data_IF_975458355108
#
_entry.id   IF_975458355108
#
_cell.length_a   1.000
_cell.length_b   1.000
_cell.length_c   1.000
_cell.angle_alpha   90.00
_cell.angle_beta   90.00
_cell.angle_gamma   90.00
#
_symmetry.space_group_name_H-M   'P 1'
#
loop_
_entity.id
_entity.type
_entity.pdbx_description
1 polymer ?
#
# COMPACT_ATOMS: atom_id res chain seq x y z
N UNK A 1 -50.00 0.48 -22.55
CA UNK A 1 -49.18 -0.96 -21.96
C UNK A 1 -47.60 -1.15 -21.40
N UNK A 2 -47.65 -0.99 -20.40
CA UNK A 2 -46.63 -1.29 -19.26
C UNK A 2 -46.03 -2.73 -18.80
N UNK A 3 -44.78 -2.97 -19.77
CA UNK A 3 -44.82 -4.20 -20.02
C UNK A 3 -43.51 -4.30 -18.15
N UNK A 4 -43.76 -5.05 -17.25
CA UNK A 4 -43.55 -5.28 -16.37
C UNK A 4 -42.56 -5.76 -16.29
N UNK A 5 -40.90 -5.46 -16.84
CA UNK A 5 -40.01 -6.19 -17.03
C UNK A 5 -39.73 -6.75 -15.77
N UNK A 6 -39.53 -8.27 -15.67
CA UNK A 6 -38.92 -9.43 -14.72
C UNK A 6 -37.59 -9.19 -13.97
N UNK A 7 -37.68 -9.17 -12.78
CA UNK A 7 -35.82 -8.94 -12.09
C UNK A 7 -35.17 -10.19 -13.29
N UNK A 8 -35.53 -11.59 -13.82
CA UNK A 8 -34.73 -12.56 -14.04
C UNK A 8 -34.84 -12.18 -15.66
N UNK A 9 -35.20 -11.26 -16.30
CA UNK A 9 -35.00 -10.75 -17.77
C UNK A 9 -33.88 -9.82 -17.85
N UNK A 10 -34.04 -8.66 -16.70
CA UNK A 10 -32.89 -8.24 -16.83
C UNK A 10 -31.86 -8.42 -15.94
N UNK A 11 -31.54 -9.99 -15.42
CA UNK A 11 -30.24 -10.66 -15.03
C UNK A 11 -29.87 -11.01 -16.26
N UNK A 12 -30.58 -11.77 -17.58
CA UNK A 12 -30.43 -12.54 -18.43
C UNK A 12 -29.66 -11.52 -19.42
N UNK A 13 -30.21 -9.94 -19.61
CA UNK A 13 -29.46 -9.43 -20.74
C UNK A 13 -28.35 -8.56 -19.67
N UNK A 14 -28.32 -8.56 -18.27
CA UNK A 14 -26.78 -8.50 -17.81
C UNK A 14 -26.09 -9.51 -18.33
N UNK A 15 -26.13 -10.50 -18.36
CA UNK A 15 -25.40 -11.78 -18.36
C UNK A 15 -24.74 -11.92 -20.12
N UNK A 16 -25.62 -10.98 -20.90
CA UNK A 16 -25.19 -11.12 -22.25
C UNK A 16 -24.47 -9.86 -22.05
N UNK A 17 -24.53 -9.17 -21.48
CA UNK A 17 -23.85 -7.54 -21.43
C UNK A 17 -22.56 -7.98 -20.94
N UNK A 18 -22.46 -8.66 -19.74
CA UNK A 18 -21.21 -9.04 -19.40
C UNK A 18 -20.31 -10.07 -20.12
N UNK A 19 -20.59 -10.93 -20.77
CA UNK A 19 -20.19 -11.89 -21.90
C UNK A 19 -19.67 -10.75 -22.85
N UNK A 20 -20.46 -10.16 -23.53
CA UNK A 20 -19.81 -9.38 -24.67
C UNK A 20 -18.36 -8.28 -24.27
N UNK A 21 -18.59 -8.11 -22.82
CA UNK A 21 -17.95 -6.71 -22.23
C UNK A 21 -16.38 -7.53 -21.90
N UNK A 22 -16.66 -9.37 -21.55
CA UNK A 22 -15.78 -10.32 -20.92
C UNK A 22 -15.19 -9.65 -19.21
N UNK A 23 -16.20 -8.74 -19.09
CA UNK A 23 -15.93 -8.07 -17.72
C UNK A 23 -17.08 -7.91 -17.18
N UNK A 24 -17.70 -7.81 -15.51
CA UNK A 24 -18.61 -7.69 -15.08
C UNK A 24 -18.74 -5.91 -15.33
N UNK A 25 -20.19 -5.53 -15.82
CA UNK A 25 -19.82 -3.82 -16.52
C UNK A 25 -20.53 -3.55 -14.90
N UNK A 26 -20.09 -2.23 -15.41
CA UNK A 26 -20.43 -0.68 -14.17
C UNK A 26 -21.63 -0.64 -13.57
N UNK A 27 -22.21 -0.61 -12.59
CA UNK A 27 -23.33 0.02 -12.06
C UNK A 27 -24.19 1.17 -13.20
N UNK A 28 -23.38 1.90 -13.33
CA UNK A 28 -24.09 3.14 -14.41
C UNK A 28 -24.09 2.61 -16.17
N UNK A 29 -23.01 1.56 -16.28
CA UNK A 29 -23.23 0.78 -17.80
C UNK A 29 -24.48 0.08 -17.60
N UNK A 30 -24.72 -0.67 -16.59
CA UNK A 30 -26.13 -1.73 -16.61
C UNK A 30 -26.94 -0.58 -16.33
N UNK A 31 -27.23 0.35 -15.83
CA UNK A 31 -28.40 1.29 -15.84
C UNK A 31 -28.70 2.04 -17.21
N UNK A 32 -27.65 2.15 -17.71
CA UNK A 32 -27.96 2.76 -19.09
C UNK A 32 -28.62 1.53 -19.78
N UNK A 33 -27.76 -0.01 -20.29
CA UNK A 33 -28.08 -0.48 -20.77
C UNK A 33 -29.45 -1.37 -20.74
N UNK A 34 -29.63 -1.22 -19.57
CA UNK A 34 -31.18 -2.35 -18.98
C UNK A 34 -32.54 -1.04 -18.96
N UNK A 35 -31.93 0.40 -19.35
CA UNK A 35 -32.84 1.11 -18.66
C UNK A 35 -33.54 1.23 -17.53
N UNK A 36 -33.18 1.01 -16.12
CA UNK A 36 -33.38 0.66 -15.21
C UNK A 36 -33.39 2.09 -14.07
N UNK A 37 -34.30 2.31 -12.98
CA UNK A 37 -33.30 2.68 -12.13
C UNK A 37 -32.24 2.25 -10.97
N UNK A 38 -31.51 3.72 -10.42
CA UNK A 38 -30.39 3.24 -9.88
C UNK A 38 -30.65 1.95 -9.03
N UNK A 39 -31.57 1.96 -8.02
CA UNK A 39 -31.88 0.50 -7.02
C UNK A 39 -31.90 -0.51 -7.74
N UNK A 40 -32.64 -1.05 -8.95
CA UNK A 40 -32.28 -2.11 -9.84
C UNK A 40 -31.10 -2.51 -10.08
N UNK A 41 -30.17 -0.97 -10.80
CA UNK A 41 -29.08 -1.60 -11.30
C UNK A 41 -28.59 -1.62 -10.18
N UNK A 42 -28.28 -1.46 -9.29
CA UNK A 42 -27.21 -1.84 -8.44
C UNK A 42 -27.71 -2.91 -7.54
N UNK A 43 -29.01 -3.94 -7.58
CA UNK A 43 -29.48 -5.09 -7.53
C UNK A 43 -29.32 -6.11 -8.42
N UNK A 44 -29.10 -5.67 -9.90
CA UNK A 44 -28.19 -6.34 -10.50
C UNK A 44 -26.78 -6.66 -10.91
N UNK A 45 -26.59 -5.37 -10.53
CA UNK A 45 -24.91 -5.93 -10.40
C UNK A 45 -24.50 -6.31 -9.07
N UNK A 46 -24.86 -6.11 -8.18
CA UNK A 46 -24.48 -6.88 -6.87
C UNK A 46 -24.90 -8.54 -6.99
N UNK A 47 -25.61 -8.92 -7.73
CA UNK A 47 -26.13 -10.51 -8.27
C UNK A 47 -25.07 -11.30 -9.50
N UNK A 48 -24.82 -10.32 -10.21
CA UNK A 48 -23.41 -10.42 -11.31
C UNK A 48 -22.31 -10.95 -10.66
N UNK A 49 -21.83 -10.16 -9.59
CA UNK A 49 -20.92 -10.39 -8.56
C UNK A 49 -20.76 -11.24 -8.24
N UNK A 50 -21.95 -11.77 -7.25
CA UNK A 50 -22.16 -12.99 -6.17
C UNK A 50 -22.14 -14.36 -7.85
N UNK A 51 -22.88 -14.12 -8.56
CA UNK A 51 -22.38 -15.65 -9.68
C UNK A 51 -21.21 -15.35 -10.48
N UNK A 52 -20.41 -14.32 -10.62
CA UNK A 52 -18.82 -14.56 -10.63
C UNK A 52 -18.36 -15.07 -9.82
N UNK A 53 -18.42 -14.75 -8.71
CA UNK A 53 -17.83 -15.33 -7.16
C UNK A 53 -17.44 -17.36 -7.39
N UNK A 54 -19.06 -17.56 -7.03
CA UNK A 54 -19.35 -18.07 -7.18
C UNK A 54 -18.79 -19.65 -8.25
N UNK A 55 -19.40 -19.06 -9.32
CA UNK A 55 -18.36 -19.80 -10.39
C UNK A 55 -16.95 -19.70 -10.51
N UNK A 56 -16.09 -18.75 -9.71
CA UNK A 56 -14.73 -18.84 -9.58
C UNK A 56 -14.50 -19.82 -8.45
N UNK A 57 -15.15 -19.88 -7.53
CA UNK A 57 -15.09 -20.55 -6.30
C UNK A 57 -15.32 -22.09 -6.42
N UNK A 58 -16.45 -22.26 -7.56
CA UNK A 58 -17.19 -23.68 -8.30
C UNK A 58 -15.24 -24.17 -9.04
N UNK A 59 -14.97 -23.85 -9.65
CA UNK A 59 -13.78 -23.89 -10.63
C UNK A 59 -12.13 -24.11 -9.78
N UNK A 60 -12.17 -23.54 -8.63
CA UNK A 60 -10.84 -23.79 -7.81
C UNK A 60 -11.41 -25.39 -7.29
N UNK A 61 -12.05 -25.82 -6.60
CA UNK A 61 -12.77 -26.87 -6.46
C UNK A 61 -12.52 -28.23 -7.17
N UNK A 62 -13.33 -28.08 -8.10
CA UNK A 62 -13.14 -28.60 -9.66
C UNK A 62 -11.41 -29.12 -9.41
N UNK A 63 -10.53 -28.39 -10.00
CA UNK A 63 -8.87 -27.51 -10.05
C UNK A 63 -8.23 -28.84 -8.78
N UNK A 64 -9.13 -28.39 -7.76
CA UNK A 64 -8.12 -29.19 -6.31
C UNK A 64 -8.76 -30.71 -6.49
N UNK A 65 -10.12 -30.78 -6.98
CA UNK A 65 -10.35 -32.52 -7.02
C UNK A 65 -10.02 -33.35 -8.13
N UNK A 66 -8.88 -32.40 -9.05
CA UNK A 66 -8.28 -33.31 -9.80
C UNK A 66 -7.05 -34.26 -9.21
N UNK A 67 -6.99 -35.77 -10.00
CA UNK A 67 -6.01 -36.41 -8.71
C UNK A 67 -4.96 -35.74 -9.34
N UNK A 68 -4.28 -35.73 -8.42
CA UNK A 68 -2.38 -35.44 -8.90
C UNK A 68 -1.94 -36.65 -9.50
N UNK A 69 -1.48 -36.32 -10.72
CA UNK A 69 -0.75 -37.51 -11.78
C UNK A 69 0.52 -37.55 -10.74
N UNK A 70 0.99 -38.41 -9.64
CA UNK A 70 2.25 -38.87 -8.79
C UNK A 70 3.02 -38.65 -10.15
N UNK A 71 3.82 -37.88 -10.45
CA UNK A 71 5.11 -38.63 -11.58
C UNK A 71 5.85 -39.27 -10.67
N UNK A 72 5.60 -40.91 -10.89
CA UNK A 72 7.14 -41.59 -10.18
C UNK A 72 8.50 -41.79 -11.37
N UNK A 73 9.35 -40.29 -10.95
CA UNK A 73 10.69 -40.52 -10.91
C UNK A 73 11.46 -40.94 -9.57
N UNK A 74 11.88 -42.30 -9.99
CA UNK A 74 12.93 -42.67 -9.29
C UNK A 74 14.23 -41.61 -9.11
N UNK A 75 14.77 -41.22 -7.92
CA UNK A 75 15.46 -42.23 -7.19
C UNK A 75 16.84 -41.79 -7.20
N UNK A 76 17.72 -40.89 -6.71
CA UNK A 76 19.04 -40.91 -6.80
C UNK A 76 19.16 -40.44 -5.16
N UNK A 77 20.03 -41.05 -4.43
CA UNK A 77 20.24 -40.67 -2.88
C UNK A 77 21.76 -40.29 -2.85
N UNK A 78 22.03 -39.16 -2.69
CA UNK A 78 23.75 -39.42 -2.36
C UNK A 78 24.23 -40.03 -1.24
N UNK A 79 25.34 -40.85 -1.38
CA UNK A 79 25.75 -41.73 -0.45
C UNK A 79 26.79 -40.65 0.08
N UNK A 80 26.89 -40.63 1.42
CA UNK A 80 28.65 -40.53 2.26
C UNK A 80 29.65 -41.22 2.19
N UNK A 81 30.31 -41.27 1.74
CA UNK A 81 31.88 -41.66 2.12
C UNK A 81 32.85 -40.79 2.20
N UNK A 82 34.19 -40.84 3.11
CA UNK A 82 34.85 -40.14 3.91
C UNK A 82 36.32 -39.52 3.26
N UNK A 83 36.58 -38.39 4.39
CA UNK A 83 37.92 -38.15 3.74
C UNK A 83 39.17 -38.97 4.24
N UNK A 84 40.22 -38.48 3.83
CA UNK A 84 41.77 -38.88 4.59
C UNK A 84 42.37 -37.85 4.76
N UNK A 85 42.86 -37.36 6.28
CA UNK A 85 44.46 -36.47 6.47
C UNK A 85 44.48 -35.61 6.32
N UNK A 86 44.97 -34.65 7.48
CA UNK A 86 46.20 -33.20 7.48
C UNK A 86 47.37 -33.53 7.49
N UNK A 87 48.58 -33.13 7.94
CA UNK A 87 48.34 -31.92 8.50
C UNK A 87 49.57 -30.38 8.14
N UNK A 88 49.81 -29.66 8.37
CA UNK A 88 50.29 -28.56 9.30
C UNK A 88 50.16 -27.32 9.33
N UNK A 89 49.31 -26.59 9.98
CA UNK A 89 49.57 -25.30 11.26
C UNK A 89 50.62 -24.63 10.52
N UNK A 90 50.54 -23.15 10.26
CA UNK A 90 51.44 -22.19 11.01
C UNK A 90 50.43 -20.84 10.31
N UNK A 91 49.20 -20.12 11.59
CA UNK A 91 50.03 -19.27 12.64
C UNK A 91 49.81 -17.76 11.69
N UNK A 92 48.99 -16.86 11.36
CA UNK A 92 48.51 -15.83 12.21
C UNK A 92 49.39 -14.27 11.80
N UNK A 93 49.15 -13.61 11.29
CA UNK A 93 48.56 -12.19 11.04
C UNK A 93 49.89 -11.40 11.80
N UNK A 94 49.96 -9.50 11.54
CA UNK A 94 49.55 -9.62 10.47
C UNK A 94 50.28 -7.81 10.04
N UNK A 95 49.86 -6.21 9.72
CA UNK A 95 51.01 -5.81 8.87
C UNK A 95 51.77 -4.76 9.36
N UNK A 96 52.75 -4.00 8.79
CA UNK A 96 52.87 -2.58 9.68
C UNK A 96 52.67 -1.66 7.87
N UNK A 97 51.76 -0.49 8.83
CA UNK A 97 51.75 0.81 8.00
C UNK A 97 53.26 1.55 7.55
N UNK A 98 53.48 2.31 6.94
CA UNK A 98 53.99 3.65 6.78
C UNK A 98 54.80 4.09 5.41
N UNK A 99 54.11 5.71 4.71
CA UNK A 99 54.86 6.34 4.29
C UNK A 99 54.97 6.76 3.06
N UNK A 100 54.07 7.46 2.35
CA UNK A 100 54.41 8.83 1.36
C UNK A 100 55.36 8.94 0.60
N UNK A 101 55.68 9.07 -0.60
CA UNK A 101 56.29 9.98 -1.80
C UNK A 101 55.76 9.72 -3.46
N UNK A 102 54.78 11.29 -2.61
CA UNK A 102 55.44 12.66 -4.02
C UNK A 102 55.81 12.65 -5.35
N UNK A 103 54.18 13.85 -5.82
CA UNK A 103 54.94 14.52 -7.34
C UNK A 103 55.15 13.79 -8.51
N UNK A 104 54.21 14.06 -9.32
CA UNK A 104 53.96 14.54 -10.83
C UNK A 104 53.16 15.79 -11.38
N UNK A 105 53.77 16.81 -11.21
CA UNK A 105 52.28 17.72 -11.86
C UNK A 105 52.79 17.68 -13.54
N UNK A 106 51.65 17.70 -14.28
CA UNK A 106 51.49 17.37 -15.47
C UNK A 106 50.19 18.73 -15.57
N UNK A 107 50.77 19.60 -16.46
CA UNK A 107 50.47 21.33 -16.38
C UNK A 107 49.60 20.60 -17.68
N UNK A 108 48.13 20.81 -17.67
CA UNK A 108 47.44 20.43 -18.85
C UNK A 108 46.82 21.84 -19.01
N UNK A 109 47.27 22.59 -20.79
CA UNK A 109 46.78 23.86 -21.43
C UNK A 109 44.86 24.13 -21.28
N UNK A 110 44.39 25.12 -21.00
CA UNK A 110 42.98 25.62 -20.54
C UNK A 110 42.06 25.03 -21.96
N UNK A 111 41.60 23.91 -22.11
CA UNK A 111 40.48 23.58 -22.92
C UNK A 111 39.43 24.16 -22.30
N UNK A 112 38.10 24.73 -22.71
CA UNK A 112 37.34 25.77 -22.09
C UNK A 112 36.31 24.10 -21.45
N UNK A 113 36.58 23.93 -19.87
CA UNK A 113 35.76 23.60 -19.21
C UNK A 113 34.14 23.15 -20.13
N UNK A 114 33.87 22.12 -20.75
CA UNK A 114 32.33 21.47 -21.16
C UNK A 114 32.06 21.23 -20.02
N UNK A 115 30.65 22.09 -20.49
CA UNK A 115 29.92 22.57 -19.14
C UNK A 115 29.10 21.00 -18.74
N UNK A 116 29.50 20.69 -17.65
CA UNK A 116 28.74 18.80 -17.21
C UNK A 116 27.25 19.13 -16.87
N UNK A 117 26.94 18.50 -18.05
CA UNK A 117 25.04 17.98 -18.36
C UNK A 117 24.51 17.91 -17.10
N UNK A 118 23.78 19.29 -16.79
CA UNK A 118 23.02 19.05 -15.97
C UNK A 118 22.26 17.73 -15.87
N UNK A 119 22.49 17.15 -14.08
CA UNK A 119 21.70 15.62 -14.61
C UNK A 119 19.85 15.89 -14.71
N UNK A 120 19.84 15.04 -15.93
CA UNK A 120 18.02 14.90 -16.76
C UNK A 120 17.29 14.43 -14.95
N UNK A 121 15.86 15.56 -14.93
CA UNK A 121 15.19 14.98 -14.34
C UNK A 121 14.42 13.44 -14.58
N UNK A 122 14.86 12.90 -13.58
CA UNK A 122 14.13 11.54 -13.47
C UNK A 122 12.59 11.52 -13.78
N UNK A 123 12.32 10.84 -14.40
CA UNK A 123 10.36 10.55 -14.69
C UNK A 123 10.19 9.97 -13.47
N UNK A 124 9.53 10.67 -13.03
CA UNK A 124 8.91 9.79 -11.37
C UNK A 124 7.54 8.50 -12.21
N UNK A 125 7.34 8.57 -13.10
CA UNK A 125 6.00 7.72 -13.61
C UNK A 125 6.40 5.92 -13.25
N UNK A 126 7.84 5.75 -13.52
CA UNK A 126 7.75 4.09 -13.08
C UNK A 126 7.68 4.36 -11.17
N UNK A 127 8.06 4.94 -10.63
CA UNK A 127 8.18 5.30 -8.81
C UNK A 127 6.48 5.29 -8.76
N UNK A 128 5.58 6.02 -9.59
CA UNK A 128 4.22 6.15 -9.14
C UNK A 128 3.49 4.88 -9.66
N UNK A 129 3.76 4.15 -10.91
CA UNK A 129 3.01 2.85 -11.35
C UNK A 129 3.52 1.16 -9.95
N UNK A 130 4.71 1.87 -9.07
CA UNK A 130 5.42 0.83 -8.60
C UNK A 130 4.62 1.03 -7.03
N UNK A 131 4.44 2.57 -7.09
CA UNK A 131 3.47 3.01 -5.44
C UNK A 131 2.16 2.47 -5.63
N UNK A 132 1.47 3.01 -7.00
CA UNK A 132 -0.20 3.12 -7.22
C UNK A 132 -0.78 1.58 -6.23
N UNK A 133 -0.17 0.52 -6.43
CA UNK A 133 -1.13 -0.83 -6.57
C UNK A 133 -0.68 -1.41 -4.54
N UNK A 134 0.46 -0.49 -4.33
CA UNK A 134 0.91 -0.34 -2.95
C UNK A 134 -0.27 0.38 -2.08
N UNK A 135 -0.02 1.86 -2.37
CA UNK A 135 -1.03 2.77 -1.92
C UNK A 135 -2.66 1.94 -1.79
N UNK A 136 -3.10 1.49 -2.65
CA UNK A 136 -4.59 0.91 -2.96
C UNK A 136 -4.64 -0.13 -1.97
N UNK A 137 -3.73 -0.81 -1.93
CA UNK A 137 -3.65 -2.36 -0.83
C UNK A 137 -3.96 -2.11 0.30
N UNK A 138 -3.05 -1.01 1.25
CA UNK A 138 -2.39 -0.25 2.06
C UNK A 138 -3.61 0.43 2.29
N UNK A 139 -4.13 1.42 1.70
CA UNK A 139 -5.73 2.18 2.01
C UNK A 139 -6.40 1.20 2.28
N UNK A 140 -6.91 0.22 1.26
CA UNK A 140 -8.50 -0.84 1.72
C UNK A 140 -8.45 -1.40 2.80
N UNK A 141 -7.09 -1.76 3.25
CA UNK A 141 -6.72 -2.80 4.37
C UNK A 141 -7.26 -2.14 5.86
N UNK A 142 -6.63 -0.65 5.69
CA UNK A 142 -6.92 0.53 7.03
C UNK A 142 -8.17 1.06 6.82
N UNK A 143 -8.81 1.00 5.29
CA UNK A 143 -10.53 1.13 5.35
C UNK A 143 -11.79 0.28 6.23
N UNK A 144 -10.86 -1.25 5.78
CA UNK A 144 -11.95 -2.26 6.28
C UNK A 144 -11.18 -2.61 7.80
N UNK A 145 -10.17 -2.24 8.38
CA UNK A 145 -9.87 -2.13 9.62
C UNK A 145 -10.72 -1.05 10.49
N UNK A 146 -10.55 0.49 9.76
CA UNK A 146 -11.70 1.15 10.40
C UNK A 146 -13.37 0.88 10.69
N UNK A 147 -13.48 0.34 9.66
CA UNK A 147 -14.74 -0.51 9.72
C UNK A 147 -14.75 -1.31 10.68
N UNK A 148 -14.12 -2.52 11.14
CA UNK A 148 -14.36 -3.43 12.11
C UNK A 148 -14.06 -2.28 13.60
N UNK A 149 -13.35 -1.33 13.87
CA UNK A 149 -13.18 -0.72 15.15
C UNK A 149 -14.33 0.63 15.49
N UNK A 150 -15.29 0.35 14.38
CA UNK A 150 -16.64 1.41 14.55
C UNK A 150 -16.29 2.92 13.83
N UNK A 151 -15.39 3.02 12.65
CA UNK A 151 -15.12 4.22 11.95
C UNK A 151 -16.27 3.74 10.77
N UNK A 152 -17.67 4.51 10.11
CA UNK A 152 -18.34 4.45 9.00
C UNK A 152 -18.90 5.49 8.08
N UNK A 153 -19.79 5.28 7.95
CA UNK A 153 -20.46 6.24 7.21
C UNK A 153 -21.40 6.69 8.43
N UNK A 154 -21.30 8.25 8.93
CA UNK A 154 -21.01 9.50 9.20
C UNK A 154 -22.14 10.22 8.53
N UNK A 155 -23.31 10.74 8.91
CA UNK A 155 -24.51 12.10 8.78
C UNK A 155 -23.52 13.05 9.16
N UNK A 156 -22.97 14.24 8.96
CA UNK A 156 -22.54 15.18 9.47
C UNK A 156 -23.60 16.35 9.50
N UNK A 157 -24.72 16.61 8.86
CA UNK A 157 -25.59 17.70 9.30
C UNK A 157 -27.37 16.19 9.50
N UNK A 158 -26.79 15.54 10.36
CA UNK A 158 -28.58 15.10 10.42
C UNK A 158 -29.82 15.96 10.85
N UNK A 159 -30.57 16.31 9.57
CA UNK A 159 -31.97 16.97 10.07
C UNK A 159 -31.77 18.14 8.92
N UNK A 160 -30.39 18.56 7.92
CA UNK A 160 -30.46 19.30 7.19
C UNK A 160 -30.05 18.86 5.79
N UNK A 161 -29.42 18.43 5.87
CA UNK A 161 -28.45 17.42 4.73
C UNK A 161 -28.36 15.93 4.93
N UNK A 162 -29.42 15.39 5.07
CA UNK A 162 -29.38 13.87 5.26
C UNK A 162 -28.64 13.06 4.22
N UNK A 163 -29.00 13.25 2.57
CA UNK A 163 -28.35 12.62 1.64
C UNK A 163 -26.61 12.98 1.63
N UNK A 164 -26.09 13.60 2.74
CA UNK A 164 -24.32 14.11 2.69
C UNK A 164 -24.23 12.81 3.72
N UNK A 165 -23.83 11.62 3.12
CA UNK A 165 -22.94 10.75 4.09
C UNK A 165 -21.52 10.63 3.77
N UNK A 166 -20.84 10.61 4.85
CA UNK A 166 -19.24 10.72 4.73
C UNK A 166 -18.94 9.37 5.56
N UNK A 167 -18.14 8.75 4.25
CA UNK A 167 -17.07 7.32 4.97
C UNK A 167 -16.25 7.63 6.27
N UNK A 168 -15.91 7.63 6.86
CA UNK A 168 -15.00 7.92 8.12
C UNK A 168 -13.98 7.04 8.25
N UNK A 169 -14.01 5.75 8.29
CA UNK A 169 -13.05 5.07 7.42
C UNK A 169 -12.14 5.08 6.51
N UNK A 170 -12.87 5.95 5.47
CA UNK A 170 -11.76 6.86 4.81
C UNK A 170 -10.67 7.57 4.84
N UNK A 171 -11.30 8.47 5.65
CA UNK A 171 -10.40 9.58 5.91
C UNK A 171 -9.10 9.48 7.25
N UNK A 172 -9.51 8.59 7.75
CA UNK A 172 -8.39 7.44 8.45
C UNK A 172 -7.12 7.58 7.54
N UNK A 173 -7.08 6.85 6.76
CA UNK A 173 -5.64 6.31 5.89
C UNK A 173 -5.18 7.88 5.52
N UNK A 174 -5.97 8.52 5.43
CA UNK A 174 -5.47 9.94 4.30
C UNK A 174 -5.08 10.91 5.11
N UNK A 175 -5.27 11.18 6.20
CA UNK A 175 -4.38 11.26 7.56
C UNK A 175 -3.01 10.91 7.98
N UNK A 176 -3.14 9.82 7.73
CA UNK A 176 -1.89 9.29 8.50
C UNK A 176 -0.99 9.08 7.09
N UNK A 177 -1.34 8.69 5.90
CA UNK A 177 -0.57 8.48 4.80
C UNK A 177 0.40 9.68 4.40
N UNK A 178 -0.39 11.06 4.58
CA UNK A 178 0.00 12.50 3.97
C UNK A 178 0.97 12.90 4.94
N UNK A 179 0.47 12.35 6.33
CA UNK A 179 1.79 12.81 7.28
C UNK A 179 3.04 11.32 7.49
N UNK A 180 2.84 10.43 7.10
CA UNK A 180 4.17 9.62 6.70
C UNK A 180 4.91 9.87 5.61
N UNK A 181 4.27 10.26 4.35
CA UNK A 181 4.69 10.92 3.31
C UNK A 181 5.82 12.34 3.40
N UNK A 182 4.97 13.15 4.14
CA UNK A 182 5.51 14.60 4.89
C UNK A 182 6.50 14.27 5.53
N UNK A 183 6.68 13.48 6.76
CA UNK A 183 7.84 13.21 6.99
C UNK A 183 8.60 12.86 6.74
N UNK A 184 8.89 11.63 5.49
CA UNK A 184 9.61 10.95 4.79
C UNK A 184 10.22 11.55 3.82
N UNK A 185 9.46 12.90 3.56
CA UNK A 185 10.03 13.74 2.37
C UNK A 185 11.12 14.35 3.58
N UNK A 186 10.52 15.33 4.38
CA UNK A 186 11.19 15.86 5.60
C UNK A 186 12.86 15.26 5.98
N UNK A 187 12.59 14.03 6.12
CA UNK A 187 13.89 13.41 6.78
C UNK A 187 15.01 13.04 5.81
N UNK A 188 14.33 12.60 4.09
CA UNK A 188 15.34 12.69 3.01
C UNK A 188 15.69 13.57 2.37
N UNK A 189 15.07 15.41 2.49
CA UNK A 189 15.58 16.05 1.98
C UNK A 189 16.54 16.77 2.86
N UNK A 190 17.21 16.83 3.57
CA UNK A 190 18.36 17.03 4.45
C UNK A 190 18.32 18.05 5.71
N UNK A 191 19.40 18.36 5.67
CA UNK A 191 19.38 19.15 7.80
C UNK A 191 18.12 19.77 7.94
N UNK A 192 18.15 20.10 8.95
CA UNK A 192 17.30 20.86 9.77
C UNK A 192 16.87 19.86 11.18
N UNK A 193 16.26 21.08 12.19
CA UNK A 193 16.20 20.91 13.41
C UNK A 193 14.89 19.78 13.53
N UNK A 194 14.02 19.45 12.69
CA UNK A 194 13.31 18.70 12.29
C UNK A 194 13.24 17.07 12.11
N UNK A 195 14.66 17.25 11.48
CA UNK A 195 15.03 15.93 10.49
C UNK A 195 15.02 15.05 11.62
N UNK A 196 15.12 14.67 12.96
CA UNK A 196 15.49 13.32 13.72
C UNK A 196 14.08 12.93 14.00
N UNK A 197 13.12 13.94 14.53
CA UNK A 197 11.82 13.67 14.30
C UNK A 197 11.01 13.31 13.05
N UNK A 198 11.13 13.77 11.79
CA UNK A 198 10.94 13.47 11.12
C UNK A 198 10.94 11.94 10.29
N UNK A 199 12.24 11.52 11.17
CA UNK A 199 12.83 10.11 10.88
C UNK A 199 11.98 8.86 11.85
N UNK A 200 11.81 9.24 12.74
CA UNK A 200 11.46 8.72 13.78
C UNK A 200 9.74 8.74 13.71
N UNK A 201 9.52 9.61 12.92
CA UNK A 201 7.90 9.59 12.62
C UNK A 201 7.49 8.78 11.14
N UNK A 202 8.56 8.82 10.29
CA UNK A 202 8.48 8.20 8.94
C UNK A 202 8.58 6.47 9.73
N UNK A 203 9.57 6.61 10.17
CA UNK A 203 9.97 4.83 10.66
C UNK A 203 8.52 4.47 11.63
N UNK A 204 8.02 5.19 12.37
CA UNK A 204 6.79 5.01 13.43
C UNK A 204 5.89 4.90 12.35
N UNK A 205 4.97 5.58 11.27
CA UNK A 205 3.74 5.84 10.29
C UNK A 205 4.53 4.43 9.80
N UNK A 206 5.27 3.72 8.98
CA UNK A 206 5.43 2.81 8.31
C UNK A 206 5.24 2.00 8.91
N UNK A 207 5.96 0.99 9.82
CA UNK A 207 5.68 0.37 11.24
C UNK A 207 4.09 0.41 11.19
N UNK A 208 3.36 1.38 11.90
CA UNK A 208 2.16 1.79 12.08
C UNK A 208 1.61 1.07 10.94
N UNK A 209 1.57 1.58 9.63
CA UNK A 209 0.87 1.22 8.41
C UNK A 209 1.25 -0.59 8.11
N UNK A 210 2.27 -1.12 8.26
CA UNK A 210 2.19 -2.38 8.42
C UNK A 210 1.45 -3.80 9.73
N UNK A 211 1.73 -2.37 10.65
CA UNK A 211 0.75 -3.34 12.01
C UNK A 211 -0.29 -3.29 12.00
N UNK A 212 -1.00 -2.47 11.05
CA UNK A 212 -2.44 -2.38 10.93
C UNK A 212 -3.05 -3.36 9.84
N UNK A 213 -2.34 -3.65 8.57
CA UNK A 213 -2.40 -4.36 7.95
C UNK A 213 -2.38 -5.86 8.66
N UNK A 214 -1.50 -6.05 8.86
CA UNK A 214 -1.20 -7.33 9.96
C UNK A 214 -2.27 -7.65 10.62
N UNK A 215 -2.68 -6.59 11.84
CA UNK A 215 -3.59 -6.91 12.60
C UNK A 215 -5.21 -6.93 11.49
N UNK A 216 -5.70 -6.12 10.44
CA UNK A 216 -6.69 -6.42 10.19
C UNK A 216 -6.72 -8.09 9.46
N UNK A 217 -5.95 -8.78 8.62
CA UNK A 217 -5.40 -9.77 7.97
C UNK A 217 -5.72 -10.69 9.30
N UNK A 218 -5.06 -11.04 10.49
CA UNK A 218 -5.21 -11.52 11.23
C UNK A 218 -6.65 -11.88 12.08
N UNK A 219 -7.66 -10.02 12.25
CA UNK A 219 -8.60 -10.69 12.93
C UNK A 219 -9.79 -11.50 11.85
N UNK A 220 -9.17 -11.24 10.17
CA UNK A 220 -10.17 -11.78 8.98
C UNK A 220 -10.01 -13.14 9.65
N UNK A 221 -8.61 -13.39 9.77
CA UNK A 221 -8.37 -15.00 9.58
C UNK A 221 -9.09 -15.46 10.54
N UNK A 222 -9.32 -14.99 11.66
CA UNK A 222 -10.11 -15.53 12.81
C UNK A 222 -11.28 -15.43 13.23
N UNK A 223 -11.70 -14.74 11.94
CA UNK A 223 -13.57 -14.93 11.61
C UNK A 223 -13.89 -13.47 12.93
N UNK A 224 -13.19 -12.80 13.10
CA UNK A 224 -13.61 -11.72 13.91
C UNK A 224 -14.33 -10.39 13.16
N UNK A 225 -15.96 -10.10 13.49
CA UNK A 225 -16.65 -9.27 12.70
C UNK A 225 -16.24 -8.20 13.24
N UNK A 226 -16.18 -7.72 14.69
CA UNK A 226 -15.71 -6.58 15.47
C UNK A 226 -14.09 -6.36 15.98
N UNK A 227 -13.23 -5.57 15.87
CA UNK A 227 -12.48 -5.30 16.26
C UNK A 227 -12.19 -5.19 18.01
N UNK A 228 -11.54 -5.96 18.82
CA UNK A 228 -11.55 -5.96 20.29
C UNK A 228 -11.27 -4.74 20.89
N UNK A 229 -11.20 -4.21 21.70
CA UNK A 229 -11.55 -2.81 22.57
C UNK A 229 -9.81 -2.22 22.34
N UNK A 230 -8.96 -3.02 22.36
CA UNK A 230 -7.57 -2.17 22.59
C UNK A 230 -7.09 -1.90 21.15
N UNK A 231 -7.80 -2.74 20.26
CA UNK A 231 -7.22 -2.05 18.97
C UNK A 231 -8.23 -1.18 18.36
N UNK A 232 -9.54 -1.10 18.88
CA UNK A 232 -10.25 0.50 18.45
C UNK A 232 -9.57 1.33 19.04
N UNK A 233 -9.46 1.20 20.28
CA UNK A 233 -8.87 2.39 21.16
C UNK A 233 -7.47 3.19 20.66
N UNK A 234 -6.64 2.36 20.49
CA UNK A 234 -5.18 2.10 18.87
C UNK A 234 -5.65 2.98 17.95
N UNK A 235 -6.43 2.63 16.99
CA UNK A 235 -6.86 3.20 15.81
C UNK A 235 -7.65 4.52 15.83
N UNK A 236 -8.15 4.68 16.93
CA UNK A 236 -9.39 5.61 17.09
C UNK A 236 -8.49 7.12 17.49
N UNK A 237 -7.50 6.84 18.30
CA UNK A 237 -6.06 7.49 18.54
C UNK A 237 -5.15 7.95 17.27
N UNK A 238 -5.62 7.62 16.50
CA UNK A 238 -4.27 7.69 14.88
C UNK A 238 -4.78 9.17 14.60
N UNK A 239 -5.83 9.58 14.21
CA UNK A 239 -6.30 11.07 13.71
C UNK A 239 -5.79 11.77 14.58
N UNK A 240 -5.52 12.03 16.47
CA UNK A 240 -5.21 12.94 17.11
C UNK A 240 -3.92 13.23 17.37
N UNK A 241 -3.37 11.86 16.95
CA UNK A 241 -1.96 11.96 17.36
C UNK A 241 -0.93 12.14 15.70
N UNK A 242 -1.99 11.71 14.68
CA UNK A 242 -1.56 12.34 13.34
C UNK A 242 -1.58 14.07 13.10
N UNK A 243 -2.51 14.60 13.47
CA UNK A 243 -2.69 16.14 13.88
C UNK A 243 -1.16 16.41 14.88
N UNK A 244 -1.58 16.49 15.62
CA UNK A 244 -0.32 16.89 16.94
C UNK A 244 0.55 16.85 16.38
N UNK A 245 1.31 15.43 15.98
CA UNK A 245 2.61 15.11 15.05
C UNK A 245 2.61 16.12 13.94
N UNK A 246 1.83 16.06 12.94
CA UNK A 246 1.81 16.96 12.05
C UNK A 246 2.14 18.39 12.04
N UNK A 247 1.91 18.89 13.53
CA UNK A 247 1.69 20.75 13.61
C UNK A 247 3.13 20.60 14.25
N UNK A 248 3.33 19.67 14.95
CA UNK A 248 4.74 19.84 15.72
C UNK A 248 6.02 19.64 14.38
N UNK A 249 5.93 18.94 13.48
CA UNK A 249 6.86 18.80 12.23
C UNK A 249 6.87 19.84 11.50
N UNK A 250 5.64 20.44 11.29
CA UNK A 250 5.58 21.46 10.19
C UNK A 250 6.29 23.24 11.06
N UNK A 251 6.18 23.09 12.42
CA UNK A 251 6.72 24.18 13.44
C UNK A 251 8.82 24.11 13.37
N UNK A 252 8.93 22.34 13.53
CA UNK A 252 10.13 22.80 13.21
C UNK A 252 11.11 22.97 11.63
N UNK A 253 9.65 22.52 10.68
CA UNK A 253 10.17 22.68 9.48
C UNK A 253 10.62 24.52 9.25
N UNK A 254 9.31 25.65 10.31
CA UNK A 254 9.46 26.49 9.07
C UNK A 254 9.57 27.51 10.45
N UNK A 255 10.08 27.25 11.52
CA UNK A 255 11.01 28.42 12.27
C UNK A 255 12.53 28.70 11.49
N UNK A 256 12.46 30.28 11.31
CA UNK A 256 13.56 30.82 11.08
C UNK A 256 14.76 30.66 12.37
N UNK A 257 16.14 30.53 11.71
CA UNK A 257 17.18 29.94 12.42
C UNK A 257 17.43 31.31 13.03
N UNK A 258 17.39 31.34 14.12
CA UNK A 258 17.69 32.38 15.03
C UNK A 258 18.16 33.74 14.97
N UNK A 259 19.33 33.78 13.83
CA UNK A 259 20.27 34.51 13.73
C UNK A 259 19.32 35.89 12.60
N UNK A 260 17.73 35.28 12.23
CA UNK A 260 17.41 36.26 11.39
C UNK A 260 16.03 37.42 12.43
N UNK A 261 16.14 36.93 13.82
CA UNK A 261 15.02 38.02 14.47
C UNK A 261 15.95 39.30 15.50
N UNK A 262 17.50 39.39 14.88
CA UNK A 262 18.25 40.32 15.28
C UNK A 262 18.58 41.40 14.61
N UNK A 263 18.13 41.63 13.43
CA UNK A 263 17.97 43.22 12.07
C UNK A 263 16.50 43.31 12.03
#
# INVERSE_FOLDING_TARGET
MTITTTTDDLMSRARDLAAQERAVPSRERLRKALAVGWPKAAEVHERLLAEVAERRTARRRTLRSLPSRKNHRGGLRPRHEPLPAAPETAAITPPPERASAQVAAVAEDPRPAAATPLPAKLSRWPLLLLAAPAIVAIWAGWVDLGRLTGFGVVHPFPGIADDLAINTAITLPIGLETYAAYALRVWLSGAGRGRAFARWSAIGSLLLGFAGQAAYHLMVAAGWERAPWPITLAVSGVPVAVLGMGAALWHLTHEPPAAARQL
#
